data_IF_195115645505
#
_entry.id   IF_195115645505
#
_cell.length_a   1.000
_cell.length_b   1.000
_cell.length_c   1.000
_cell.angle_alpha   90.00
_cell.angle_beta   90.00
_cell.angle_gamma   90.00
#
_symmetry.space_group_name_H-M   'P 1'
#
loop_
_entity.id
_entity.type
_entity.pdbx_description
1 polymer ?
#
# COMPACT_ATOMS: atom_id res chain seq x y z
N UNK A 1 -19.62 23.16 -30.77
CA UNK A 1 -18.86 21.47 -30.62
C UNK A 1 -20.39 21.26 -30.21
N UNK A 2 -21.02 20.27 -30.55
CA UNK A 2 -22.18 19.52 -30.10
C UNK A 2 -21.97 18.84 -29.35
N UNK A 3 -22.46 19.11 -27.94
CA UNK A 3 -22.75 18.79 -27.06
C UNK A 3 -23.07 17.49 -26.84
N UNK A 4 -23.18 16.26 -26.94
CA UNK A 4 -23.61 14.84 -26.95
C UNK A 4 -24.33 14.65 -25.64
N UNK A 5 -26.19 14.77 -25.93
CA UNK A 5 -26.71 14.83 -24.46
C UNK A 5 -27.62 13.59 -24.54
N UNK A 6 -28.03 12.80 -23.64
CA UNK A 6 -29.03 11.56 -23.58
C UNK A 6 -29.88 12.14 -22.48
N UNK A 7 -31.18 11.71 -22.34
CA UNK A 7 -32.16 11.41 -20.96
C UNK A 7 -31.56 10.30 -20.28
N UNK A 8 -31.71 10.52 -18.99
CA UNK A 8 -31.18 9.05 -18.36
C UNK A 8 -32.41 8.37 -17.90
N UNK A 9 -32.38 6.92 -18.13
CA UNK A 9 -33.57 6.23 -17.71
C UNK A 9 -34.04 5.72 -16.43
N UNK A 10 -33.85 6.17 -15.62
CA UNK A 10 -33.69 6.43 -14.07
C UNK A 10 -34.68 7.19 -13.37
N UNK A 11 -34.64 8.71 -13.72
CA UNK A 11 -34.83 9.85 -13.74
C UNK A 11 -35.45 10.94 -14.47
N UNK A 12 -35.36 10.96 -15.65
CA UNK A 12 -35.37 11.36 -17.37
C UNK A 12 -34.46 12.61 -17.02
N UNK A 13 -34.36 12.90 -16.77
CA UNK A 13 -33.30 14.20 -16.67
C UNK A 13 -31.96 14.25 -17.58
N UNK A 14 -31.61 14.89 -18.80
CA UNK A 14 -31.13 14.76 -19.52
C UNK A 14 -29.39 15.36 -18.50
N UNK A 15 -28.63 14.41 -19.78
CA UNK A 15 -26.84 14.43 -18.77
C UNK A 15 -26.05 14.65 -20.04
N UNK A 16 -24.98 15.47 -20.67
CA UNK A 16 -24.20 15.45 -21.03
C UNK A 16 -22.93 14.12 -21.23
N UNK A 17 -22.20 13.92 -22.42
CA UNK A 17 -21.25 13.24 -22.49
C UNK A 17 -19.95 13.85 -21.33
N UNK A 18 -19.17 13.18 -20.73
CA UNK A 18 -18.22 13.66 -19.63
C UNK A 18 -17.06 13.85 -20.19
N UNK A 19 -15.84 14.28 -20.52
CA UNK A 19 -14.78 14.68 -21.06
C UNK A 19 -14.07 13.50 -21.16
N UNK A 20 -13.76 12.87 -19.94
CA UNK A 20 -13.38 11.30 -19.01
C UNK A 20 -13.72 9.83 -20.02
N UNK A 21 -15.36 10.27 -20.62
CA UNK A 21 -15.92 9.40 -20.82
C UNK A 21 -15.48 8.38 -22.22
N UNK A 22 -15.33 7.85 -22.64
CA UNK A 22 -14.74 7.06 -23.70
C UNK A 22 -16.00 6.83 -24.84
N UNK A 23 -15.82 7.29 -26.30
CA UNK A 23 -17.15 7.13 -27.15
C UNK A 23 -17.27 5.75 -26.98
N UNK A 24 -16.86 4.68 -27.00
CA UNK A 24 -17.65 3.58 -26.63
C UNK A 24 -18.56 3.11 -24.92
N UNK A 25 -18.05 3.85 -24.18
CA UNK A 25 -18.85 3.96 -22.85
C UNK A 25 -20.17 4.98 -23.29
N UNK A 26 -19.27 6.15 -23.64
CA UNK A 26 -20.88 6.70 -23.83
C UNK A 26 -22.04 6.47 -24.92
N UNK A 27 -21.85 5.10 -25.37
CA UNK A 27 -22.67 4.75 -26.43
C UNK A 27 -23.79 3.39 -25.87
N UNK A 28 -23.15 3.05 -24.62
CA UNK A 28 -23.99 2.46 -23.79
C UNK A 28 -24.41 2.82 -22.10
N UNK A 29 -23.66 4.14 -21.80
CA UNK A 29 -24.36 4.71 -20.92
C UNK A 29 -26.04 4.60 -21.10
N UNK A 30 -26.63 4.60 -20.21
CA UNK A 30 -27.91 4.91 -19.73
C UNK A 30 -28.19 5.66 -18.79
N UNK A 31 -27.96 6.04 -17.58
CA UNK A 31 -27.89 6.91 -16.52
C UNK A 31 -26.76 7.90 -16.38
N UNK A 32 -27.63 8.88 -15.71
CA UNK A 32 -26.45 9.92 -15.34
C UNK A 32 -25.66 9.89 -13.96
N UNK A 33 -25.98 9.09 -13.33
CA UNK A 33 -25.33 8.97 -12.26
C UNK A 33 -25.20 7.26 -11.75
N UNK A 34 -24.14 6.81 -10.83
CA UNK A 34 -24.43 5.78 -10.56
C UNK A 34 -25.58 5.23 -9.67
N UNK A 35 -25.71 6.43 -8.78
CA UNK A 35 -27.22 6.77 -7.93
C UNK A 35 -28.40 6.32 -8.76
N UNK A 36 -28.43 6.71 -10.29
CA UNK A 36 -29.51 6.39 -10.93
C UNK A 36 -29.78 4.73 -11.21
N UNK A 37 -28.28 4.13 -11.93
CA UNK A 37 -28.08 3.23 -12.20
C UNK A 37 -28.35 2.06 -11.22
N UNK A 38 -28.14 2.21 -9.48
CA UNK A 38 -27.97 1.79 -8.76
C UNK A 38 -29.76 1.29 -8.27
N UNK A 39 -30.52 2.74 -8.39
CA UNK A 39 -31.57 2.74 -8.48
C UNK A 39 -32.93 2.14 -8.83
N UNK A 40 -32.46 1.77 -10.64
CA UNK A 40 -33.18 0.97 -11.42
C UNK A 40 -32.96 -0.46 -10.77
N UNK A 41 -32.13 -1.21 -10.07
CA UNK A 41 -31.49 -2.26 -9.80
C UNK A 41 -32.34 -2.75 -8.69
N UNK A 42 -33.46 -2.41 -8.65
CA UNK A 42 -34.49 -2.58 -7.77
C UNK A 42 -35.02 -3.95 -7.30
N UNK A 43 -34.33 -4.78 -8.54
CA UNK A 43 -34.38 -6.58 -8.70
C UNK A 43 -32.92 -7.42 -7.46
N UNK A 44 -31.91 -6.53 -7.69
CA UNK A 44 -30.93 -6.85 -6.66
C UNK A 44 -31.66 -7.75 -5.29
N UNK A 45 -32.48 -6.58 -4.39
CA UNK A 45 -33.25 -7.12 -3.36
C UNK A 45 -34.05 -8.52 -3.71
N UNK A 46 -34.70 -8.49 -4.89
CA UNK A 46 -35.54 -10.18 -5.57
C UNK A 46 -34.34 -11.17 -5.15
N UNK A 47 -32.84 -11.02 -5.78
CA UNK A 47 -32.09 -12.31 -5.45
C UNK A 47 -31.75 -12.43 -4.12
N UNK A 48 -32.62 -11.99 -3.00
CA UNK A 48 -31.53 -12.09 -1.87
C UNK A 48 -33.05 -12.88 -1.01
N UNK A 49 -32.58 -14.55 -0.90
CA UNK A 49 -33.61 -15.34 -0.61
C UNK A 49 -33.98 -16.37 -1.94
N UNK A 50 -33.71 -16.32 -2.94
CA UNK A 50 -34.20 -16.79 -3.85
C UNK A 50 -33.01 -18.34 -3.41
N UNK A 51 -33.62 -19.51 -3.29
CA UNK A 51 -32.69 -20.65 -3.67
C UNK A 51 -32.70 -21.20 -4.96
N UNK A 52 -31.17 -21.37 -4.63
CA UNK A 52 -30.45 -21.65 -6.15
C UNK A 52 -31.51 -23.18 -6.31
N UNK A 53 -31.23 -23.11 -7.94
CA UNK A 53 -32.02 -24.61 -8.11
C UNK A 53 -31.15 -25.81 -7.68
N UNK A 54 -31.60 -27.20 -7.00
CA UNK A 54 -30.61 -28.05 -6.61
C UNK A 54 -29.83 -28.61 -7.70
N UNK A 55 -29.96 -28.62 -8.70
CA UNK A 55 -28.71 -28.64 -9.61
C UNK A 55 -27.85 -28.24 -9.85
N UNK A 56 -28.23 -26.53 -9.63
CA UNK A 56 -26.72 -25.65 -9.28
C UNK A 56 -26.32 -26.04 -8.22
N UNK A 57 -27.04 -26.26 -7.04
CA UNK A 57 -26.37 -26.36 -5.60
C UNK A 57 -25.19 -27.20 -5.79
N UNK A 58 -25.71 -28.62 -6.19
CA UNK A 58 -25.33 -29.96 -6.26
C UNK A 58 -23.76 -29.72 -7.60
N UNK A 59 -23.98 -28.96 -8.80
CA UNK A 59 -22.58 -28.53 -9.15
C UNK A 59 -21.59 -27.97 -8.51
N UNK A 60 -22.07 -27.03 -7.27
CA UNK A 60 -21.53 -26.11 -6.78
C UNK A 60 -20.74 -27.24 -5.42
N UNK A 61 -21.29 -27.81 -5.12
CA UNK A 61 -21.23 -28.87 -4.01
C UNK A 61 -19.81 -30.07 -4.59
N UNK A 62 -19.81 -30.86 -5.80
CA UNK A 62 -18.49 -30.89 -6.32
C UNK A 62 -17.67 -30.46 -7.05
N UNK A 63 -17.68 -28.97 -6.80
CA UNK A 63 -16.20 -27.81 -7.36
C UNK A 63 -15.75 -27.25 -5.94
N UNK A 64 -16.64 -27.35 -4.76
CA UNK A 64 -16.17 -26.64 -3.53
C UNK A 64 -14.56 -27.49 -3.19
N UNK A 65 -14.08 -26.49 -3.26
CA UNK A 65 -12.74 -26.79 -2.46
C UNK A 65 -12.33 -26.72 -1.02
N UNK A 66 -12.25 -28.03 -0.76
CA UNK A 66 -12.78 -29.12 0.53
C UNK A 66 -12.34 -27.97 1.75
N UNK A 67 -13.17 -26.73 2.55
CA UNK A 67 -12.23 -25.89 3.61
C UNK A 67 -11.77 -26.90 4.44
N UNK A 68 -10.27 -26.37 4.50
CA UNK A 68 -9.13 -26.49 5.47
C UNK A 68 -7.91 -27.54 4.55
N UNK A 69 -8.60 -28.13 3.36
CA UNK A 69 -7.15 -28.42 2.32
C UNK A 69 -6.10 -27.53 1.87
N UNK A 70 -5.20 -28.16 2.39
CA UNK A 70 -3.80 -27.39 1.70
C UNK A 70 -3.92 -27.26 0.03
N UNK A 71 -3.48 -25.85 -0.61
CA UNK A 71 -3.71 -26.36 -2.30
C UNK A 71 -2.49 -26.49 -2.06
N UNK A 72 -2.17 -27.60 -3.51
CA UNK A 72 -0.83 -28.30 -4.39
C UNK A 72 0.23 -27.44 -3.85
N UNK A 73 0.17 -26.25 -4.13
CA UNK A 73 1.07 -25.49 -4.14
C UNK A 73 1.41 -24.72 -3.14
N UNK A 74 0.66 -25.13 -1.99
CA UNK A 74 1.65 -24.47 -0.26
C UNK A 74 2.86 -25.00 -0.09
N UNK A 75 3.64 -23.88 0.01
CA UNK A 75 5.02 -24.00 0.21
C UNK A 75 6.19 -24.33 -1.25
N UNK A 76 5.29 -24.14 -2.14
CA UNK A 76 5.98 -24.75 -3.23
C UNK A 76 6.62 -23.14 -3.85
N UNK A 77 7.52 -22.50 -4.43
CA UNK A 77 7.72 -21.02 -4.47
C UNK A 77 7.50 -20.88 -6.30
N UNK A 78 7.10 -19.91 -6.42
CA UNK A 78 6.79 -19.68 -7.87
C UNK A 78 8.36 -19.28 -8.31
N UNK A 79 9.13 -20.30 -8.79
CA UNK A 79 10.23 -19.83 -9.55
C UNK A 79 10.24 -18.90 -10.97
N UNK A 80 9.08 -19.06 -11.48
CA UNK A 80 9.03 -18.85 -12.95
C UNK A 80 8.95 -17.30 -12.70
N UNK A 81 8.57 -16.82 -11.89
CA UNK A 81 8.55 -15.38 -11.91
C UNK A 81 8.85 -14.96 -10.47
N UNK A 82 9.89 -14.84 -10.39
CA UNK A 82 10.65 -14.06 -9.27
C UNK A 82 11.76 -13.36 -10.24
N UNK A 83 12.56 -12.53 -9.13
CA UNK A 83 13.72 -11.66 -9.62
C UNK A 83 13.52 -11.09 -10.67
N UNK A 84 14.66 -10.94 -11.45
CA UNK A 84 14.30 -9.96 -12.88
C UNK A 84 12.91 -11.17 -13.87
N UNK A 85 12.68 -11.88 -13.81
CA UNK A 85 11.26 -12.51 -14.52
C UNK A 85 10.27 -11.65 -13.61
N UNK A 86 9.96 -11.73 -12.98
CA UNK A 86 8.83 -10.71 -12.31
C UNK A 86 8.46 -9.87 -12.83
N UNK A 87 7.49 -9.10 -13.51
CA UNK A 87 6.67 -8.04 -14.41
C UNK A 87 6.69 -6.88 -13.87
N UNK A 88 6.53 -6.52 -12.18
CA UNK A 88 6.93 -5.92 -11.45
C UNK A 88 8.42 -5.46 -10.64
N UNK A 89 9.66 -6.25 -11.02
CA UNK A 89 10.75 -6.12 -10.68
C UNK A 89 11.34 -4.82 -11.42
N UNK A 90 12.22 -3.81 -10.69
CA UNK A 90 12.56 -2.84 -10.74
C UNK A 90 14.11 -2.80 -10.65
N UNK A 91 14.78 -3.41 -11.58
CA UNK A 91 16.47 -3.75 -11.86
C UNK A 91 16.94 -3.91 -10.31
N UNK A 92 15.80 -4.73 -9.58
CA UNK A 92 16.66 -5.02 -8.34
C UNK A 92 17.02 -3.79 -6.97
N UNK A 93 16.51 -2.94 -7.61
CA UNK A 93 16.34 -1.80 -6.38
C UNK A 93 16.48 -1.98 -4.63
N UNK A 94 15.55 -3.64 -4.72
CA UNK A 94 15.97 -3.81 -3.23
C UNK A 94 17.42 -4.67 -3.16
N UNK A 95 18.24 -4.62 -4.23
CA UNK A 95 19.63 -5.69 -3.93
C UNK A 95 20.82 -4.49 -2.84
N UNK A 96 21.96 -5.34 -2.76
CA UNK A 96 23.09 -4.93 -2.13
C UNK A 96 22.98 -2.84 -2.14
N UNK A 97 22.63 -2.83 -1.20
CA UNK A 97 22.74 -1.12 -1.46
C UNK A 97 21.34 0.08 -0.99
N UNK A 98 20.27 -0.98 -1.04
CA UNK A 98 18.75 -0.46 -0.52
C UNK A 98 19.02 -0.33 0.56
N UNK A 99 18.53 0.74 0.79
CA UNK A 99 18.12 1.27 3.00
C UNK A 99 17.42 -0.41 3.44
N UNK A 100 16.66 -1.19 3.00
CA UNK A 100 15.94 -2.29 3.11
C UNK A 100 16.86 -3.26 3.70
N UNK A 101 17.67 -3.70 2.66
CA UNK A 101 19.19 -4.21 2.77
C UNK A 101 19.91 -3.98 4.28
N UNK A 102 20.95 -2.44 3.72
CA UNK A 102 21.65 -2.32 4.77
C UNK A 102 20.74 -2.18 5.82
N UNK A 103 19.91 -2.37 6.41
CA UNK A 103 18.77 -2.06 7.70
C UNK A 103 19.20 -3.90 8.26
N UNK A 104 19.27 -4.69 7.22
CA UNK A 104 19.62 -6.27 7.67
C UNK A 104 21.08 -6.69 8.28
N UNK A 105 22.09 -5.65 7.95
CA UNK A 105 23.43 -5.80 7.85
C UNK A 105 24.07 -5.69 9.41
N UNK A 106 24.60 -6.58 9.62
CA UNK A 106 25.18 -6.74 10.88
C UNK A 106 25.54 -5.35 11.89
N UNK A 107 26.74 -4.49 10.91
CA UNK A 107 27.20 -2.90 10.44
C UNK A 107 25.55 -1.85 11.61
N UNK A 108 24.70 -2.06 10.78
CA UNK A 108 23.49 -1.30 10.94
C UNK A 108 22.92 -1.62 12.40
N UNK A 109 23.14 -2.80 12.02
CA UNK A 109 22.10 -3.94 13.76
C UNK A 109 22.80 -3.26 14.94
N UNK A 110 24.32 -3.13 14.76
CA UNK A 110 25.67 -2.96 16.34
C UNK A 110 25.48 -1.45 16.57
N UNK A 111 25.30 -0.58 15.33
CA UNK A 111 25.01 0.89 15.25
C UNK A 111 23.90 1.24 16.10
N UNK A 112 22.94 0.61 15.73
CA UNK A 112 21.47 0.78 16.33
C UNK A 112 21.21 0.38 17.73
N UNK A 113 22.24 -0.51 17.56
CA UNK A 113 22.10 -1.08 19.13
C UNK A 113 23.10 -0.62 20.10
N UNK A 114 23.98 0.30 19.68
CA UNK A 114 25.07 0.80 20.33
C UNK A 114 24.46 1.99 20.61
N UNK A 115 23.13 2.91 19.91
CA UNK A 115 23.04 4.43 20.61
C UNK A 115 21.55 4.31 21.28
N UNK A 116 21.26 2.82 21.28
CA UNK A 116 20.24 2.69 22.04
C UNK A 116 20.86 2.25 23.28
N UNK A 117 21.67 1.54 23.40
CA UNK A 117 22.41 1.43 24.62
C UNK A 117 23.10 2.92 25.30
N UNK A 118 23.77 3.53 24.76
CA UNK A 118 24.01 4.61 24.93
C UNK A 118 23.23 5.59 25.80
N UNK A 119 21.63 5.63 25.21
CA UNK A 119 20.65 6.76 25.39
C UNK A 119 19.73 5.86 26.09
N UNK A 120 20.79 4.45 26.96
CA UNK A 120 19.48 4.00 28.16
C UNK A 120 18.26 3.65 27.36
N UNK A 121 17.87 3.40 26.12
CA UNK A 121 16.86 3.21 25.55
C UNK A 121 15.55 4.04 25.97
N UNK A 122 15.84 5.31 26.11
CA UNK A 122 15.59 6.66 26.20
C UNK A 122 15.25 7.49 25.29
N UNK A 123 14.07 8.37 25.06
CA UNK A 123 13.47 9.62 23.82
C UNK A 123 14.68 10.49 24.35
N UNK A 124 15.34 10.75 23.08
CA UNK A 124 16.64 11.79 23.85
C UNK A 124 15.87 13.15 23.65
N UNK A 125 14.51 13.49 23.03
CA UNK A 125 14.20 14.85 22.71
C UNK A 125 12.92 14.40 24.34
N UNK A 126 12.34 13.85 24.45
CA UNK A 126 10.82 14.06 25.48
C UNK A 126 11.37 13.21 26.46
N UNK A 127 12.69 12.36 27.16
CA UNK A 127 12.47 11.41 28.16
C UNK A 127 11.65 10.13 27.88
N UNK A 128 10.97 9.65 27.10
CA UNK A 128 10.09 8.54 26.95
C UNK A 128 10.57 6.87 26.99
N UNK A 129 10.66 6.36 27.91
CA UNK A 129 11.04 5.24 27.90
C UNK A 129 10.09 3.98 27.94
N UNK A 130 10.53 2.61 27.67
CA UNK A 130 9.32 1.63 27.18
C UNK A 130 8.35 2.15 26.10
N UNK A 131 8.55 2.77 25.18
CA UNK A 131 8.23 3.06 23.82
C UNK A 131 8.54 2.23 22.41
N UNK A 132 8.06 2.46 21.56
CA UNK A 132 8.76 2.06 20.18
C UNK A 132 9.71 3.34 19.71
N UNK A 133 10.85 2.90 19.56
CA UNK A 133 11.86 3.63 19.31
C UNK A 133 12.48 3.68 17.80
N UNK A 134 12.93 4.68 17.58
CA UNK A 134 13.88 4.68 16.40
C UNK A 134 15.05 5.30 16.32
N UNK A 135 16.48 4.59 16.12
CA UNK A 135 17.12 4.94 15.34
C UNK A 135 17.93 6.20 14.32
N UNK A 136 17.29 7.22 15.03
CA UNK A 136 17.44 8.66 13.69
C UNK A 136 19.04 9.10 13.98
N UNK A 137 19.16 9.60 12.59
CA UNK A 137 20.26 9.94 11.83
C UNK A 137 20.55 11.73 12.05
N UNK A 138 21.21 12.85 12.69
CA UNK A 138 21.18 13.68 13.09
C UNK A 138 21.86 14.51 11.46
N UNK A 139 22.49 14.02 11.11
CA UNK A 139 22.85 14.41 9.43
C UNK A 139 22.30 13.11 8.26
N UNK A 140 21.78 13.56 7.97
CA UNK A 140 21.17 12.70 7.20
C UNK A 140 22.05 11.75 6.23
N UNK A 141 21.02 10.43 6.59
CA UNK A 141 21.85 9.16 5.65
C UNK A 141 22.06 9.40 4.40
N UNK A 142 21.70 10.22 3.86
CA UNK A 142 21.91 10.23 2.16
C UNK A 142 22.62 10.79 1.80
N UNK A 143 23.29 12.17 2.55
CA UNK A 143 23.99 13.54 2.56
C UNK A 143 25.36 13.05 2.80
N UNK A 144 25.28 12.16 4.06
CA UNK A 144 26.76 12.03 4.65
C UNK A 144 27.31 10.39 4.90
N UNK A 145 27.65 9.79 3.94
CA UNK A 145 27.62 8.57 3.99
C UNK A 145 28.68 7.91 4.68
N UNK A 146 29.83 9.08 5.00
CA UNK A 146 30.72 8.80 6.34
C UNK A 146 30.54 8.45 7.48
N UNK A 147 29.08 9.20 7.92
CA UNK A 147 28.63 9.73 9.15
C UNK A 147 27.60 8.64 9.58
N UNK A 148 27.03 7.47 8.31
CA UNK A 148 25.83 6.57 8.79
C UNK A 148 26.23 5.67 10.43
N UNK A 149 27.50 5.16 10.41
CA UNK A 149 27.80 4.48 11.69
C UNK A 149 28.67 4.90 12.62
N UNK A 150 28.69 6.49 12.78
CA UNK A 150 29.00 7.13 13.75
C UNK A 150 28.04 7.23 15.07
N UNK A 151 28.47 6.62 16.02
CA UNK A 151 27.68 7.21 17.37
C UNK A 151 26.70 8.14 17.60
N UNK A 152 27.86 9.45 17.29
CA UNK A 152 27.51 10.96 17.61
C UNK A 152 26.63 11.58 16.86
N UNK A 153 26.69 10.68 15.78
CA UNK A 153 25.58 11.36 14.48
C UNK A 153 24.17 10.45 14.59
N UNK A 154 24.12 9.24 15.69
CA UNK A 154 22.88 8.98 15.76
C UNK A 154 21.89 9.36 17.25
N UNK A 155 20.61 9.44 17.22
CA UNK A 155 19.74 9.52 18.87
C UNK A 155 18.79 8.82 18.76
N UNK A 156 18.52 8.49 20.02
CA UNK A 156 17.15 7.66 19.81
C UNK A 156 15.80 8.53 20.33
N UNK A 157 14.94 8.35 19.14
CA UNK A 157 13.62 8.96 19.26
C UNK A 157 12.13 8.27 19.03
N UNK A 158 11.35 8.55 19.95
CA UNK A 158 9.55 7.80 19.76
C UNK A 158 9.61 8.65 18.40
N UNK A 159 8.46 7.65 17.59
CA UNK A 159 7.59 8.11 16.54
C UNK A 159 7.63 9.68 16.43
N UNK A 160 6.93 10.46 17.36
CA UNK A 160 6.06 11.69 17.30
C UNK A 160 7.10 12.21 17.57
N UNK A 161 8.25 12.52 18.30
CA UNK A 161 9.66 13.15 18.26
C UNK A 161 10.76 13.40 16.62
N UNK A 162 10.77 11.87 16.60
CA UNK A 162 11.02 11.48 15.73
C UNK A 162 10.66 12.71 14.32
N UNK A 163 9.31 12.52 13.72
CA UNK A 163 8.90 13.12 13.11
C UNK A 163 8.91 15.38 13.35
N UNK A 164 8.85 15.62 13.84
CA UNK A 164 9.45 16.61 14.40
C UNK A 164 10.45 17.05 13.63
N UNK A 165 11.97 16.27 13.65
CA UNK A 165 13.07 16.56 12.98
C UNK A 165 12.89 17.24 11.86
N UNK A 166 14.06 18.19 11.60
CA UNK A 166 14.11 18.79 9.97
C UNK A 166 14.61 17.79 9.09
N UNK A 167 15.22 16.44 9.37
CA UNK A 167 15.54 15.39 8.17
C UNK A 167 14.75 14.09 8.40
N UNK A 168 13.44 14.37 8.64
CA UNK A 168 12.14 13.34 8.90
C UNK A 168 11.55 13.51 7.42
N UNK A 169 11.64 12.05 6.84
CA UNK A 169 11.23 12.26 5.70
C UNK A 169 10.93 13.15 4.32
N UNK A 170 10.63 14.14 3.60
CA UNK A 170 10.92 14.75 2.51
C UNK A 170 11.64 15.74 2.79
N UNK A 171 11.65 16.20 4.12
CA UNK A 171 12.03 17.35 4.83
C UNK A 171 13.93 17.16 4.62
N UNK A 172 14.72 16.29 4.66
CA UNK A 172 16.03 15.73 4.38
C UNK A 172 15.96 16.35 2.86
N UNK A 173 15.32 16.60 1.77
CA UNK A 173 15.86 16.98 0.68
C UNK A 173 16.30 18.47 0.45
N UNK A 174 15.81 19.12 1.49
CA UNK A 174 15.94 20.98 2.21
C UNK A 174 16.59 20.89 3.18
N UNK A 175 17.47 19.93 3.57
CA UNK A 175 18.72 20.23 4.84
C UNK A 175 19.38 21.06 4.28
N UNK A 176 19.91 22.17 4.99
CA UNK A 176 21.00 22.97 5.06
C UNK A 176 21.73 22.92 6.04
N UNK A 177 23.11 22.81 5.82
CA UNK A 177 24.14 22.86 6.64
C UNK A 177 24.06 24.12 7.67
#
# INVERSE_FOLDING_TARGET
MNNLTKNCKACDKEFAKYPSDSKKYWAIKMFCSKKCANNTNKNYKKLVGIKRPASVVEKMRKTMFRKGQAPWNKGIPYLAIRGEKHHNWKGGISSNGSRRFIMTTLEYKNWRRAIFERDDYTCQFCGARGVTLNADHIKPWSLYPELRYTIDNGRTLCPPCHKTTDTYGSKALYYKF
#
